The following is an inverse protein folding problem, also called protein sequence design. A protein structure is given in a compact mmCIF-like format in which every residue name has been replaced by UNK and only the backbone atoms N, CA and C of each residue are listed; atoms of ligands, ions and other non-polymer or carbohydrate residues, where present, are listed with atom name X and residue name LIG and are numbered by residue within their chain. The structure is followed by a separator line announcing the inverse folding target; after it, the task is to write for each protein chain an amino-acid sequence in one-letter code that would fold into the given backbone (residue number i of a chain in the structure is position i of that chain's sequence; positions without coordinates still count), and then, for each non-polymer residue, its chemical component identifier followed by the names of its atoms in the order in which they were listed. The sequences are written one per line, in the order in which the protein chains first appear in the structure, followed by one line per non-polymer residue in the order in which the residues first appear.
data_IF_522651658987
#
_entry.id   IF_522651658987
#
_cell.length_a   1.000
_cell.length_b   1.000
_cell.length_c   1.000
_cell.angle_alpha   90.00
_cell.angle_beta   90.00
_cell.angle_gamma   90.00
#
_symmetry.space_group_name_H-M   'P 1'
#
loop_
_entity.id
_entity.type
_entity.pdbx_description
1 polymer ?
#
# COMPACT_ATOMS: atom_id res chain seq x y z
N UNK A 1 21.59 4.85 -29.59
CA UNK A 1 20.28 6.00 -29.32
C UNK A 1 18.99 4.64 -29.25
N UNK A 2 18.79 3.41 -30.04
CA UNK A 2 17.53 2.34 -30.20
C UNK A 2 17.67 1.54 -29.20
N UNK A 3 18.36 1.41 -28.39
CA UNK A 3 19.24 0.54 -27.48
C UNK A 3 18.56 1.44 -26.48
N UNK A 4 18.86 2.70 -25.89
CA UNK A 4 18.36 3.48 -25.05
C UNK A 4 16.98 3.61 -25.35
N UNK A 5 16.18 3.54 -26.49
CA UNK A 5 14.70 3.82 -26.77
C UNK A 5 13.96 2.46 -25.97
N UNK A 6 14.12 1.19 -26.38
CA UNK A 6 13.89 -0.40 -25.90
C UNK A 6 14.11 -0.05 -24.58
N UNK A 7 15.37 0.25 -23.78
CA UNK A 7 15.39 -0.01 -22.29
C UNK A 7 14.48 0.78 -21.85
N UNK A 8 14.57 2.26 -22.03
CA UNK A 8 13.19 3.11 -21.70
C UNK A 8 11.62 2.73 -21.80
N UNK A 9 11.17 2.21 -22.89
CA UNK A 9 10.19 1.63 -23.00
C UNK A 9 9.83 0.21 -22.31
N UNK A 10 10.99 -0.30 -21.28
CA UNK A 10 11.04 -1.81 -20.23
C UNK A 10 10.99 -1.09 -19.19
N UNK A 11 11.35 0.21 -18.80
CA UNK A 11 11.81 0.93 -17.65
C UNK A 11 9.92 1.36 -17.51
N UNK A 12 9.39 2.14 -18.50
CA UNK A 12 8.23 2.79 -18.03
C UNK A 12 7.04 2.00 -18.23
N UNK A 13 7.50 0.19 -18.07
CA UNK A 13 6.65 -1.13 -18.60
C UNK A 13 6.56 -1.26 -16.55
N UNK A 14 7.70 -1.29 -16.14
CA UNK A 14 8.23 -1.86 -14.49
C UNK A 14 9.18 -2.45 -14.49
N UNK A 15 9.94 -2.23 -15.76
CA UNK A 15 11.24 -3.02 -15.47
C UNK A 15 12.42 -2.38 -15.55
N UNK A 16 12.69 -1.93 -14.09
CA UNK A 16 13.26 -1.63 -13.62
C UNK A 16 14.83 -2.27 -13.33
N UNK A 17 15.22 -3.60 -13.65
CA UNK A 17 16.38 -4.01 -13.47
C UNK A 17 17.24 -3.93 -14.48
N UNK A 18 16.00 -3.73 -16.12
CA UNK A 18 17.11 -3.50 -17.48
C UNK A 18 18.01 -2.29 -17.85
N UNK A 19 18.94 -2.68 -18.22
CA UNK A 19 20.40 -1.49 -18.39
C UNK A 19 20.77 -1.72 -19.69
N UNK A 20 21.06 -0.35 -19.60
CA UNK A 20 21.60 -0.26 -21.30
C UNK A 20 22.49 -0.57 -21.49
N UNK A 21 23.36 -1.70 -22.67
CA UNK A 21 24.35 -2.42 -22.89
C UNK A 21 25.31 -1.37 -23.94
N UNK A 22 25.98 -0.53 -23.32
CA UNK A 22 26.94 0.72 -24.29
C UNK A 22 27.91 -0.23 -24.95
N UNK A 23 28.20 -0.36 -26.26
CA UNK A 23 29.50 -0.86 -27.14
C UNK A 23 30.61 -0.18 -27.04
N UNK A 24 31.86 -0.60 -28.04
CA UNK A 24 33.30 0.03 -27.57
C UNK A 24 33.33 1.22 -28.86
N UNK A 25 32.27 1.06 -29.88
CA UNK A 25 32.60 1.97 -31.12
C UNK A 25 30.63 2.82 -30.72
N UNK A 26 30.36 2.98 -30.08
CA UNK A 26 29.09 4.11 -29.73
C UNK A 26 30.14 5.10 -29.56
N UNK A 27 29.24 6.11 -30.27
CA UNK A 27 29.91 7.67 -29.73
C UNK A 27 29.84 8.54 -28.70
N UNK A 28 30.65 9.24 -27.88
CA UNK A 28 30.55 9.71 -26.71
C UNK A 28 29.51 10.19 -26.19
N UNK A 29 28.84 10.88 -27.02
CA UNK A 29 27.04 11.32 -26.20
C UNK A 29 26.39 10.40 -26.27
N UNK A 30 26.53 9.26 -26.93
CA UNK A 30 26.01 7.95 -26.93
C UNK A 30 26.02 7.49 -25.74
N UNK A 31 27.41 7.06 -25.11
CA UNK A 31 27.97 7.00 -23.81
C UNK A 31 27.13 7.17 -22.64
N UNK A 32 27.82 8.43 -22.38
CA UNK A 32 27.10 9.37 -21.42
C UNK A 32 25.59 9.51 -21.33
N UNK A 33 24.62 10.10 -22.52
CA UNK A 33 23.45 9.19 -22.19
C UNK A 33 22.95 8.13 -21.99
N UNK A 34 23.52 6.73 -22.35
CA UNK A 34 23.50 5.40 -21.92
C UNK A 34 23.45 5.11 -20.37
N UNK A 35 24.68 6.00 -19.89
CA UNK A 35 25.24 6.53 -18.39
C UNK A 35 24.29 6.83 -17.71
N UNK A 36 24.00 7.93 -17.88
CA UNK A 36 22.79 8.72 -17.17
C UNK A 36 21.37 7.79 -16.60
N UNK A 37 21.42 7.32 -18.27
CA UNK A 37 19.92 6.38 -18.39
C UNK A 37 19.89 5.16 -16.86
N UNK A 38 21.35 4.56 -17.24
CA UNK A 38 21.33 3.57 -15.96
C UNK A 38 21.44 3.79 -14.65
N UNK A 39 21.96 5.05 -14.58
CA UNK A 39 22.14 5.87 -13.23
C UNK A 39 20.35 6.20 -12.35
N UNK A 40 19.78 6.54 -13.69
CA UNK A 40 18.59 6.94 -13.01
C UNK A 40 17.56 5.62 -13.16
N UNK A 41 18.02 4.38 -13.89
CA UNK A 41 17.31 3.00 -13.59
C UNK A 41 17.76 2.45 -12.64
N UNK A 42 18.57 2.63 -12.02
CA UNK A 42 19.53 2.12 -10.54
C UNK A 42 18.93 2.99 -9.55
N UNK A 43 18.54 4.23 -9.66
CA UNK A 43 18.09 5.18 -7.99
C UNK A 43 16.35 4.90 -8.39
N UNK A 44 16.12 4.52 -9.26
CA UNK A 44 14.12 4.39 -9.14
C UNK A 44 14.25 2.57 -8.93
N UNK A 45 14.98 1.87 -8.91
CA UNK A 45 14.80 0.36 -8.39
C UNK A 45 15.15 0.18 -7.05
N UNK A 46 16.09 1.43 -6.77
CA UNK A 46 16.31 1.17 -5.70
C UNK A 46 15.10 2.08 -4.81
N UNK A 47 14.74 2.86 -4.93
CA UNK A 47 13.76 3.67 -4.98
C UNK A 47 12.55 2.76 -4.52
N UNK A 48 12.13 1.84 -5.50
CA UNK A 48 10.93 1.30 -5.18
C UNK A 48 11.21 0.10 -4.27
N UNK A 49 12.52 -0.58 -3.72
CA UNK A 49 12.56 -1.86 -2.94
C UNK A 49 13.01 -0.81 -1.37
N UNK A 50 12.60 0.17 -1.39
CA UNK A 50 12.72 1.19 0.07
C UNK A 50 11.34 0.97 0.07
N UNK A 51 10.22 1.66 -0.35
CA UNK A 51 9.15 1.40 -1.10
C UNK A 51 8.52 -0.04 -0.42
N UNK A 52 8.74 -0.84 -1.07
CA UNK A 52 7.99 -1.94 -1.23
C UNK A 52 8.82 -2.40 0.43
N UNK A 53 9.73 -2.50 1.17
CA UNK A 53 10.13 -2.82 2.33
C UNK A 53 9.34 -2.13 3.50
N UNK A 54 9.02 -0.87 3.33
CA UNK A 54 8.25 0.24 4.29
C UNK A 54 6.75 -0.39 4.05
N UNK A 55 6.30 -1.08 3.12
CA UNK A 55 4.95 -1.16 2.90
C UNK A 55 4.80 -2.72 3.69
N UNK A 56 5.99 -3.68 3.38
CA UNK A 56 6.06 -5.03 3.99
C UNK A 56 6.12 -5.15 5.44
N UNK A 57 6.82 -3.71 5.60
CA UNK A 57 7.23 -3.62 7.60
C UNK A 57 5.73 -3.21 8.15
N UNK A 58 4.73 -2.21 7.70
CA UNK A 58 3.68 -1.87 7.69
C UNK A 58 2.74 -2.72 7.82
N UNK A 59 2.61 -3.66 6.83
CA UNK A 59 1.58 -4.88 7.02
C UNK A 59 2.11 -5.46 7.65
N UNK A 60 3.35 -6.05 7.87
CA UNK A 60 4.18 -7.18 9.02
C UNK A 60 3.53 -6.39 10.55
N UNK A 61 3.49 -5.28 11.01
CA UNK A 61 3.45 -4.36 11.93
C UNK A 61 1.43 -4.54 12.17
N UNK A 62 0.79 -3.99 11.15
CA UNK A 62 -0.73 -3.84 11.09
C UNK A 62 -1.21 -5.48 11.47
N UNK A 63 -0.48 -6.36 10.73
CA UNK A 63 -1.08 -7.66 11.28
C UNK A 63 -0.75 -8.28 12.29
N UNK A 64 0.32 -8.08 12.30
CA UNK A 64 1.17 -8.62 13.93
C UNK A 64 0.91 -7.81 15.25
N UNK A 65 -0.64 -6.62 15.25
CA UNK A 65 -1.11 -6.06 16.47
C UNK A 65 -2.09 -6.17 17.13
N UNK A 66 -2.00 -6.76 18.54
CA UNK A 66 -2.71 -7.29 19.04
C UNK A 66 -4.36 -6.71 19.32
N UNK A 67 -4.05 -5.23 19.26
CA UNK A 67 -5.42 -4.61 19.25
C UNK A 67 -5.93 -4.60 17.64
N UNK A 68 -7.00 -4.48 17.83
CA UNK A 68 -8.01 -4.53 16.93
C UNK A 68 -8.24 -3.09 15.75
N UNK A 69 -7.48 -3.24 14.48
CA UNK A 69 -7.90 -1.70 13.90
C UNK A 69 -8.69 -1.90 12.90
N UNK A 70 -9.36 -1.21 12.51
CA UNK A 70 -10.08 -1.25 11.06
C UNK A 70 -10.41 0.33 10.56
N UNK A 71 -9.89 0.55 9.48
CA UNK A 71 -10.11 1.65 8.96
C UNK A 71 -11.74 1.45 7.88
N UNK A 72 -11.99 2.93 8.33
CA UNK A 72 -13.31 2.72 7.11
C UNK A 72 -13.25 4.51 6.43
N UNK A 73 -13.83 4.70 5.27
CA UNK A 73 -14.27 5.83 4.57
C UNK A 73 -15.22 6.59 5.00
N UNK A 74 -15.50 7.83 4.44
CA UNK A 74 -16.48 8.36 4.91
C UNK A 74 -17.97 8.07 4.35
N UNK A 75 -17.78 7.11 3.60
CA UNK A 75 -19.71 6.46 3.67
C UNK A 75 -19.43 5.27 3.82
N UNK A 76 -18.97 4.86 5.38
CA UNK A 76 -18.70 3.79 6.35
C UNK A 76 -18.02 2.52 5.35
N UNK A 77 -17.56 2.60 4.35
CA UNK A 77 -17.37 1.44 3.81
C UNK A 77 -15.88 0.79 4.42
N UNK A 78 -15.62 -0.46 4.81
CA UNK A 78 -14.24 -0.93 5.53
C UNK A 78 -13.33 -0.80 4.56
N UNK A 79 -12.22 0.02 4.63
CA UNK A 79 -10.74 0.45 4.02
C UNK A 79 -10.22 -0.83 3.89
N UNK A 80 -9.77 -1.22 5.47
CA UNK A 80 -8.58 -2.41 6.23
C UNK A 80 -9.64 -3.10 7.82
N UNK A 81 -8.77 -3.75 7.68
CA UNK A 81 -8.71 -4.66 8.55
C UNK A 81 -7.48 -5.95 9.24
N UNK A 82 -7.23 -5.70 10.51
CA UNK A 82 -6.32 -6.49 10.66
C UNK A 82 -6.96 -7.88 11.20
N UNK A 83 -6.24 -8.91 11.86
CA UNK A 83 -6.46 -10.31 12.05
C UNK A 83 -7.22 -10.23 13.32
N UNK A 84 -6.14 -8.96 14.44
CA UNK A 84 -6.91 -8.66 15.54
C UNK A 84 -8.24 -8.76 15.55
N UNK A 85 -9.01 -7.21 14.40
CA UNK A 85 -10.19 -6.95 14.86
C UNK A 85 -11.14 -7.91 14.40
N UNK A 86 -10.95 -8.85 13.31
CA UNK A 86 -11.85 -9.97 13.12
C UNK A 86 -11.70 -10.96 14.12
N UNK A 87 -10.56 -11.05 14.88
CA UNK A 87 -10.74 -12.36 16.24
C UNK A 87 -11.82 -11.48 17.45
N UNK A 88 -11.47 -10.19 17.42
CA UNK A 88 -12.34 -9.68 18.53
C UNK A 88 -13.44 -9.66 18.30
N UNK A 89 -14.22 -8.88 17.03
CA UNK A 89 -15.33 -9.01 16.55
C UNK A 89 -16.14 -9.96 15.68
N UNK A 90 -15.52 -11.29 15.90
CA UNK A 90 -15.71 -12.93 15.36
C UNK A 90 -16.24 -12.82 14.19
N UNK A 91 -15.76 -12.16 13.28
CA UNK A 91 -15.71 -11.97 11.73
C UNK A 91 -15.75 -12.81 10.99
N UNK A 92 -16.42 -13.58 10.62
CA UNK A 92 -16.16 -14.96 9.42
C UNK A 92 -15.89 -15.13 8.75
N UNK A 93 -16.86 -13.87 7.44
CA UNK A 93 -16.73 -13.58 6.56
C UNK A 93 -15.12 -13.20 6.25
N UNK A 94 -14.36 -13.06 5.09
CA UNK A 94 -13.12 -12.51 4.48
C UNK A 94 -13.30 -11.97 3.54
N UNK A 95 -12.16 -11.23 2.98
CA UNK A 95 -12.53 -10.06 1.99
C UNK A 95 -13.58 -9.14 2.13
N UNK A 96 -13.49 -8.56 3.41
CA UNK A 96 -14.87 -7.39 3.84
C UNK A 96 -14.41 -5.72 3.23
N UNK A 97 -13.17 -5.55 2.35
CA UNK A 97 -12.46 -4.61 2.27
C UNK A 97 -13.84 -4.27 1.10
N UNK A 98 -14.14 -2.74 1.09
CA UNK A 98 -15.43 -2.00 0.45
C UNK A 98 -16.62 -2.68 0.61
N UNK A 99 -17.13 -3.03 1.97
CA UNK A 99 -18.63 -3.33 2.39
C UNK A 99 -18.58 -2.51 3.58
N UNK A 100 -19.90 -2.41 3.14
CA UNK A 100 -20.25 -1.04 4.46
C UNK A 100 -20.50 -2.06 5.70
N UNK A 101 -19.76 -1.56 6.63
CA UNK A 101 -19.66 -2.18 8.19
C UNK A 101 -20.56 -2.65 8.95
N UNK A 102 -21.68 -1.90 8.44
CA UNK A 102 -23.31 -2.68 9.03
C UNK A 102 -23.30 -4.07 9.07
N UNK A 103 -22.92 -4.06 7.50
CA UNK A 103 -22.82 -5.63 7.38
C UNK A 103 -22.10 -6.47 7.49
N UNK A 104 -21.56 -6.23 8.17
CA UNK A 104 -19.92 -6.96 8.72
C UNK A 104 -20.23 -7.08 10.47
N UNK A 105 -20.81 -6.19 10.75
CA UNK A 105 -20.52 -6.29 12.55
C UNK A 105 -22.34 -5.97 12.91
N UNK A 106 -22.49 -6.91 13.33
CA UNK A 106 -23.94 -6.66 14.18
C UNK A 106 -24.43 -5.94 15.80
N UNK A 107 -22.76 -5.29 16.43
CA UNK A 107 -22.84 -4.78 17.01
C UNK A 107 -23.50 -3.31 16.99
N UNK A 108 -24.74 -2.40 17.25
CA UNK A 108 -25.22 -1.56 17.12
C UNK A 108 -24.47 -0.23 17.99
N UNK A 109 -23.65 -0.66 19.26
CA UNK A 109 -23.14 0.23 19.97
C UNK A 109 -21.81 0.77 18.90
N UNK A 110 -20.77 -0.13 18.83
CA UNK A 110 -19.89 0.15 17.82
C UNK A 110 -20.39 0.78 16.63
N UNK A 111 -21.39 0.37 16.08
CA UNK A 111 -21.59 1.05 14.88
C UNK A 111 -22.11 2.84 14.97
N UNK A 112 -22.46 2.55 16.29
CA UNK A 112 -22.94 4.38 16.51
C UNK A 112 -22.17 5.20 16.70
N UNK A 113 -20.90 4.22 17.55
CA UNK A 113 -19.38 4.98 18.05
C UNK A 113 -18.89 5.50 16.80
N UNK A 114 -19.14 4.78 15.66
CA UNK A 114 -18.31 4.86 14.40
C UNK A 114 -18.77 6.09 13.40
N UNK A 115 -20.06 6.17 13.29
CA UNK A 115 -20.71 6.77 13.09
C UNK A 115 -20.81 8.35 13.38
N UNK A 116 -20.94 8.82 14.83
CA UNK A 116 -20.35 9.60 15.90
C UNK A 116 -18.65 10.25 15.34
N UNK A 117 -17.97 9.53 15.63
CA UNK A 117 -16.71 9.68 15.22
C UNK A 117 -16.21 10.20 14.28
N UNK A 118 -17.39 9.77 12.72
CA UNK A 118 -17.09 10.35 11.82
C UNK A 118 -17.78 11.84 11.40
N UNK A 119 -18.41 12.47 12.33
CA UNK A 119 -19.05 13.63 12.60
C UNK A 119 -18.06 14.46 13.44
N UNK A 120 -17.07 13.85 14.15
CA UNK A 120 -16.42 14.94 14.95
C UNK A 120 -14.84 15.12 14.19
N UNK A 121 -14.12 16.16 14.57
CA UNK A 121 -12.72 16.50 13.92
C UNK A 121 -11.93 15.98 15.58
N UNK A 122 -12.15 15.38 15.87
CA UNK A 122 -11.53 14.98 17.44
C UNK A 122 -11.44 13.43 17.47
N UNK A 123 -10.74 12.62 18.17
CA UNK A 123 -10.73 11.48 18.52
C UNK A 123 -11.60 10.98 19.55
N UNK A 124 -12.94 10.01 19.09
CA UNK A 124 -13.65 9.77 20.61
C UNK A 124 -13.16 8.30 20.44
N UNK A 125 -13.40 8.37 22.14
CA UNK A 125 -13.27 6.83 23.01
C UNK A 125 -14.76 6.39 23.42
N UNK A 126 -15.19 4.99 23.79
CA UNK A 126 -16.07 4.56 24.55
C UNK A 126 -15.64 3.02 25.01
N UNK A 127 -16.14 2.21 25.91
CA UNK A 127 -16.19 1.28 26.25
C UNK A 127 -17.62 0.43 25.72
N UNK A 128 -16.95 -0.67 24.91
CA UNK A 128 -18.40 -1.43 24.05
C UNK A 128 -18.02 -2.73 24.90
N UNK A 129 -19.38 -3.20 24.79
CA UNK A 129 -19.18 -4.70 25.46
C UNK A 129 -19.34 -5.98 23.81
N UNK A 130 -18.57 -6.54 23.81
CA UNK A 130 -18.67 -7.46 22.43
C UNK A 130 -19.01 -8.78 22.93
N UNK A 131 -20.28 -9.68 22.72
CA UNK A 131 -20.75 -10.29 22.45
C UNK A 131 -20.24 -11.84 21.89
#
# INVERSE_FOLDING_TARGET
LEIIKVQAQRLAKGDFSSRVQLRSNDSLESEQLGQAFNEISIQLNQRIEIILNQRNEQEAVFSSMVEGVIAVDSSENVLRINQAAYNILKISEKNIEGIKLKNVIDNIELHNLILFALQQNTPVGQEIIVH
#
